data_IF_834047736129
#
_entry.id   IF_834047736129
#
_cell.length_a   1.000
_cell.length_b   1.000
_cell.length_c   1.000
_cell.angle_alpha   90.00
_cell.angle_beta   90.00
_cell.angle_gamma   90.00
#
_symmetry.space_group_name_H-M   'P 1'
#
loop_
_entity.id
_entity.type
_entity.pdbx_description
1 polymer ?
#
# COMPACT_ATOMS: atom_id res chain seq x y z
N UNK A 1 -7.22 5.16 -22.10
CA UNK A 1 -6.61 3.62 -21.65
C UNK A 1 -6.35 4.02 -19.74
N UNK A 2 -5.22 5.19 -19.22
CA UNK A 2 -5.23 5.09 -18.17
C UNK A 2 -6.38 4.31 -17.13
N UNK A 3 -7.36 5.40 -17.34
CA UNK A 3 -8.84 5.77 -16.38
C UNK A 3 -9.49 4.63 -16.86
N UNK A 4 -9.41 4.07 -17.72
CA UNK A 4 -9.76 2.25 -17.79
C UNK A 4 -9.22 1.43 -17.24
N UNK A 5 -7.88 1.65 -17.00
CA UNK A 5 -6.66 0.40 -16.20
C UNK A 5 -6.78 0.60 -14.98
N UNK A 6 -7.18 1.91 -14.47
CA UNK A 6 -7.29 2.01 -13.13
C UNK A 6 -8.96 1.64 -12.38
N UNK A 7 -10.12 1.54 -13.23
CA UNK A 7 -11.32 1.19 -13.09
C UNK A 7 -10.87 -0.30 -12.97
N UNK A 8 -10.53 -1.10 -14.01
CA UNK A 8 -10.07 -2.23 -14.08
C UNK A 8 -9.43 -3.09 -12.41
N UNK A 9 -8.52 -2.08 -12.47
CA UNK A 9 -8.07 -2.71 -11.13
C UNK A 9 -8.98 -2.55 -9.96
N UNK A 10 -9.50 -0.97 -9.72
CA UNK A 10 -10.33 -0.77 -9.03
C UNK A 10 -11.57 -1.73 -8.76
N UNK A 11 -11.79 -2.41 -10.05
CA UNK A 11 -13.19 -3.40 -9.78
C UNK A 11 -12.65 -5.02 -9.53
N UNK A 12 -11.21 -5.30 -9.85
CA UNK A 12 -10.66 -7.00 -9.57
C UNK A 12 -10.94 -6.98 -7.94
N UNK A 13 -11.22 -7.54 -7.36
CA UNK A 13 -11.65 -8.10 -6.11
C UNK A 13 -10.42 -8.77 -5.19
N UNK A 14 -9.87 -8.59 -4.31
CA UNK A 14 -9.16 -8.95 -3.49
C UNK A 14 -9.41 -10.37 -2.87
N UNK A 15 -8.48 -11.40 -3.12
CA UNK A 15 -9.00 -12.69 -2.29
C UNK A 15 -8.78 -12.67 -1.24
N UNK A 16 -9.88 -12.06 -0.09
CA UNK A 16 -9.93 -12.03 1.36
C UNK A 16 -10.88 -12.63 2.04
N UNK A 17 -9.96 -13.10 3.67
CA UNK A 17 -10.97 -13.74 4.06
C UNK A 17 -11.79 -12.52 4.79
N UNK A 18 -13.41 -12.58 4.60
CA UNK A 18 -14.43 -11.28 4.85
C UNK A 18 -14.54 -11.12 6.33
N UNK A 19 -14.27 -12.41 7.21
CA UNK A 19 -14.18 -12.54 8.44
C UNK A 19 -13.39 -11.85 9.36
N UNK A 20 -12.04 -12.46 8.82
CA UNK A 20 -10.43 -11.89 9.46
C UNK A 20 -10.48 -10.94 9.11
N UNK A 21 -10.91 -10.13 7.86
CA UNK A 21 -11.01 -8.91 7.51
C UNK A 21 -11.62 -7.80 8.50
N UNK A 22 -12.82 -8.22 8.70
CA UNK A 22 -13.50 -7.69 9.60
C UNK A 22 -13.07 -7.44 11.06
N UNK A 23 -12.43 -8.44 11.66
CA UNK A 23 -12.00 -8.66 12.80
C UNK A 23 -10.49 -7.71 12.76
N UNK A 24 -9.38 -7.91 11.76
CA UNK A 24 -8.60 -6.48 11.81
C UNK A 24 -8.98 -5.17 11.43
N UNK A 25 -9.59 -5.09 10.66
CA UNK A 25 -10.44 -3.25 10.71
C UNK A 25 -11.35 -3.14 11.88
N UNK A 26 -12.03 -3.81 12.57
CA UNK A 26 -12.29 -2.85 13.91
C UNK A 26 -11.05 -2.88 14.69
N UNK A 27 -9.94 -3.76 14.99
CA UNK A 27 -8.80 -4.06 15.78
C UNK A 27 -8.03 -2.73 15.17
N UNK A 28 -7.53 -2.62 13.85
CA UNK A 28 -6.59 -1.33 13.20
C UNK A 28 -7.34 -0.15 13.35
N UNK A 29 -8.88 0.19 13.41
CA UNK A 29 -9.33 1.73 13.40
C UNK A 29 -10.88 1.20 14.29
N UNK A 30 -9.92 1.74 15.49
CA UNK A 30 -11.44 1.51 17.13
C UNK A 30 -12.09 2.57 16.84
N UNK A 31 -13.42 2.49 16.90
CA UNK A 31 -14.75 2.77 17.03
C UNK A 31 -14.23 4.47 18.04
N UNK A 32 -14.42 6.02 17.38
CA UNK A 32 -14.44 6.78 18.39
C UNK A 32 -15.12 7.41 18.80
N UNK A 33 -15.25 7.03 19.95
CA UNK A 33 -16.82 7.51 20.83
C UNK A 33 -17.42 9.24 20.40
N UNK A 34 -18.76 9.67 20.28
CA UNK A 34 -18.90 10.47 19.29
C UNK A 34 -18.33 11.13 17.99
N UNK A 35 -17.63 10.17 17.34
CA UNK A 35 -17.11 10.92 16.47
C UNK A 35 -18.49 10.38 14.76
N UNK A 36 -19.01 11.15 14.16
CA UNK A 36 -19.09 10.79 12.65
C UNK A 36 -18.56 9.52 11.89
N UNK A 37 -18.71 9.72 10.63
CA UNK A 37 -17.81 8.32 9.77
C UNK A 37 -16.64 8.64 10.06
N UNK A 38 -15.96 7.49 10.07
CA UNK A 38 -14.66 6.78 10.32
C UNK A 38 -14.11 7.03 8.79
N UNK A 39 -13.69 7.97 8.34
CA UNK A 39 -13.12 8.21 6.75
C UNK A 39 -11.76 7.10 6.78
N UNK A 40 -11.10 7.04 7.97
CA UNK A 40 -9.61 6.42 7.90
C UNK A 40 -10.17 5.20 7.85
N UNK A 41 -11.15 4.18 8.41
CA UNK A 41 -11.90 2.92 8.34
C UNK A 41 -12.60 2.81 7.02
N UNK A 42 -13.50 3.81 6.70
CA UNK A 42 -13.72 3.21 5.45
C UNK A 42 -12.74 3.59 4.09
N UNK A 43 -11.91 4.36 4.45
CA UNK A 43 -10.72 4.11 3.25
C UNK A 43 -10.11 2.38 3.44
N UNK A 44 -9.88 1.92 4.83
CA UNK A 44 -9.62 0.73 5.08
C UNK A 44 -10.36 -0.46 4.18
N UNK A 45 -11.55 -0.22 4.33
CA UNK A 45 -13.10 -1.10 3.76
C UNK A 45 -13.02 -1.09 2.10
N UNK A 46 -12.76 0.04 1.52
CA UNK A 46 -12.77 0.25 0.00
C UNK A 46 -11.24 -0.38 -0.52
N UNK A 47 -10.35 -0.59 0.43
CA UNK A 47 -9.06 -0.68 0.03
C UNK A 47 -9.14 -2.32 0.39
N UNK A 48 -10.35 -3.02 0.51
CA UNK A 48 -10.19 -4.32 0.60
C UNK A 48 -11.03 -4.70 -0.80
N UNK A 49 -12.12 -3.81 -1.37
CA UNK A 49 -12.55 -4.00 -2.67
C UNK A 49 -11.94 -4.02 -4.02
N UNK A 50 -10.49 -3.52 -3.95
CA UNK A 50 -9.98 -3.67 -5.61
C UNK A 50 -8.76 -3.63 -4.98
N UNK A 51 -7.66 -3.82 -6.43
CA UNK A 51 -6.67 -3.80 -6.37
C UNK A 51 -5.84 -2.28 -6.43
N UNK A 52 -6.90 -1.41 -6.85
CA UNK A 52 -6.83 -0.28 -6.57
C UNK A 52 -7.24 1.19 -5.74
N UNK A 53 -6.57 1.39 -4.95
CA UNK A 53 -7.41 2.81 -4.13
C UNK A 53 -6.75 3.98 -3.81
N UNK A 54 -7.35 4.96 -4.08
CA UNK A 54 -7.17 6.58 -3.94
C UNK A 54 -7.36 6.83 -2.27
N UNK A 55 -6.61 7.32 -1.39
CA UNK A 55 -6.58 7.85 -0.69
C UNK A 55 -6.39 9.49 -0.35
N UNK A 56 -7.65 10.22 -0.51
CA UNK A 56 -7.07 11.78 -0.60
C UNK A 56 -7.51 12.39 1.00
N UNK A 57 -7.07 13.39 0.90
CA UNK A 57 -6.97 14.11 2.08
C UNK A 57 -6.46 15.59 2.47
N UNK A 58 -6.74 16.71 3.47
CA UNK A 58 -5.72 17.83 3.72
C UNK A 58 -4.68 17.88 4.70
N UNK A 59 -3.66 18.23 4.95
CA UNK A 59 -2.56 18.18 5.29
C UNK A 59 -3.13 17.43 6.51
N UNK A 60 -2.57 16.81 7.59
CA UNK A 60 -3.07 16.34 8.93
C UNK A 60 -4.14 15.47 9.30
N UNK A 61 -4.82 14.99 7.91
CA UNK A 61 -5.84 14.21 8.03
C UNK A 61 -5.50 12.59 8.60
N UNK A 62 -4.11 12.33 8.88
CA UNK A 62 -3.79 10.61 8.80
C UNK A 62 -3.17 9.80 7.49
N UNK A 63 -3.73 10.21 6.65
CA UNK A 63 -3.03 9.53 5.39
C UNK A 63 -1.96 8.48 5.45
N UNK A 64 -1.11 8.85 5.90
CA UNK A 64 0.18 8.12 6.32
C UNK A 64 -0.20 7.04 7.49
N UNK A 65 -1.04 7.21 8.32
CA UNK A 65 -1.54 6.92 9.23
C UNK A 65 -2.23 5.45 8.93
N UNK A 66 -3.18 5.51 8.12
CA UNK A 66 -4.17 4.94 7.64
C UNK A 66 -3.72 4.12 6.25
N UNK A 67 -2.24 4.58 5.78
CA UNK A 67 -1.75 3.39 4.83
C UNK A 67 -0.89 2.54 5.84
N UNK A 68 -0.26 3.29 7.09
CA UNK A 68 0.35 2.07 7.84
C UNK A 68 -0.66 1.00 8.60
N UNK A 69 -2.10 1.45 8.46
CA UNK A 69 -3.02 0.21 8.79
C UNK A 69 -3.49 -0.61 7.93
N UNK A 70 -3.40 -0.28 6.39
CA UNK A 70 -3.53 -1.08 5.18
C UNK A 70 -2.18 -1.80 5.33
N UNK A 71 -1.35 -1.09 5.15
CA UNK A 71 -0.12 -2.17 5.48
C UNK A 71 -0.61 -3.37 6.05
N UNK A 72 -0.56 -2.98 7.25
CA UNK A 72 -0.55 -4.23 8.29
C UNK A 72 -1.56 -5.32 7.63
N UNK A 73 -2.96 -4.43 7.25
CA UNK A 73 -4.17 -4.93 7.08
C UNK A 73 -3.86 -6.52 6.13
N UNK A 74 -3.39 -5.62 5.00
CA UNK A 74 -2.98 -6.86 3.88
C UNK A 74 -2.13 -7.47 4.22
N UNK A 75 -0.99 -7.45 4.91
CA UNK A 75 0.06 -8.52 5.68
C UNK A 75 -0.71 -9.17 6.52
N UNK A 76 -1.69 -9.25 7.07
CA UNK A 76 -2.57 -9.94 8.03
C UNK A 76 -2.85 -10.89 7.22
N UNK A 77 -4.06 -10.44 6.51
CA UNK A 77 -4.71 -11.38 5.28
C UNK A 77 -3.98 -11.83 4.25
N UNK A 78 -2.98 -11.32 3.91
CA UNK A 78 -1.96 -13.29 3.26
C UNK A 78 -1.40 -13.78 4.07
N UNK A 79 -1.33 -13.78 5.20
CA UNK A 79 -0.67 -14.63 6.06
C UNK A 79 -1.79 -15.78 6.61
N UNK A 80 -3.36 -15.38 6.24
CA UNK A 80 -4.01 -16.74 6.62
C UNK A 80 -5.12 -16.98 5.82
N UNK A 81 -4.63 -17.50 4.70
CA UNK A 81 -5.18 -18.98 4.17
C UNK A 81 -5.64 -19.91 4.84
N UNK A 82 -6.73 -20.55 5.26
CA UNK A 82 -6.67 -21.52 6.47
C UNK A 82 -5.93 -22.44 5.79
N UNK A 83 -5.93 -23.46 7.08
CA UNK A 83 -5.80 -24.93 6.90
C UNK A 83 -4.92 -25.73 5.89
N UNK A 84 -3.27 -25.86 5.60
CA UNK A 84 -2.89 -27.05 5.05
C UNK A 84 -1.73 -26.01 3.82
N UNK A 85 -2.11 -25.03 3.02
CA UNK A 85 -1.12 -24.21 2.14
C UNK A 85 -0.08 -23.83 3.24
N UNK A 86 1.11 -23.76 2.48
CA UNK A 86 2.49 -23.45 3.16
C UNK A 86 2.19 -21.77 3.15
N UNK A 87 2.83 -20.99 4.40
CA UNK A 87 2.27 -19.61 5.04
C UNK A 87 3.13 -18.76 3.39
N UNK A 88 2.52 -17.78 2.82
CA UNK A 88 2.52 -17.21 1.68
C UNK A 88 3.64 -15.95 1.53
N UNK A 89 5.07 -16.19 1.26
CA UNK A 89 5.93 -15.17 1.60
C UNK A 89 5.36 -13.70 1.91
N UNK A 90 6.05 -12.71 2.70
CA UNK A 90 5.55 -11.55 3.14
C UNK A 90 5.42 -10.49 1.80
N UNK A 91 4.55 -9.81 1.89
CA UNK A 91 4.40 -8.94 0.61
C UNK A 91 5.57 -7.89 0.13
N UNK A 92 5.77 -7.79 -0.46
CA UNK A 92 6.87 -7.31 -1.45
C UNK A 92 6.34 -5.87 -1.73
N UNK A 93 6.50 -4.71 -0.92
CA UNK A 93 6.11 -3.58 -0.91
C UNK A 93 6.84 -2.71 -0.97
N UNK A 94 6.56 -1.99 -2.58
CA UNK A 94 7.29 -0.82 -2.93
C UNK A 94 6.73 0.47 -2.14
N UNK A 95 7.72 1.00 -2.22
CA UNK A 95 7.07 2.68 -1.30
C UNK A 95 7.86 4.07 -2.39
N UNK A 96 6.70 5.12 -2.97
CA UNK A 96 7.63 5.87 -4.15
C UNK A 96 6.52 7.14 -3.55
N UNK A 97 7.40 7.93 -4.32
CA UNK A 97 6.81 9.71 -4.28
C UNK A 97 7.46 9.99 -5.54
N UNK A 98 6.84 11.38 -5.94
CA UNK A 98 7.05 11.87 -6.97
C UNK A 98 8.54 12.22 -7.25
N UNK A 99 8.29 13.35 -5.75
CA UNK A 99 9.69 14.31 -5.47
C UNK A 99 10.95 13.02 -4.38
N UNK A 100 12.28 13.28 -4.91
CA UNK A 100 13.36 12.89 -3.57
C UNK A 100 12.83 12.96 -1.92
N UNK A 101 12.72 14.47 -2.13
CA UNK A 101 12.50 15.14 -0.39
C UNK A 101 10.76 14.41 -0.27
N UNK A 102 9.64 14.01 -0.88
CA UNK A 102 8.79 13.13 -0.59
C UNK A 102 9.31 11.70 0.22
N UNK A 103 9.78 11.30 -1.09
CA UNK A 103 10.35 9.67 -0.86
C UNK A 103 11.12 9.71 0.30
N UNK A 104 12.07 10.46 0.42
CA UNK A 104 12.89 10.46 1.99
C UNK A 104 11.77 10.44 3.28
N UNK A 105 10.95 11.59 2.99
CA UNK A 105 10.01 11.25 4.24
C UNK A 105 9.14 10.45 4.63
N UNK A 106 8.73 9.22 3.26
CA UNK A 106 7.99 8.48 3.65
C UNK A 106 8.01 7.41 4.31
N UNK A 107 9.11 6.12 4.36
CA UNK A 107 9.62 5.87 4.93
C UNK A 107 9.63 6.40 6.50
N UNK A 108 10.24 6.74 6.62
CA UNK A 108 10.26 7.73 8.31
C UNK A 108 8.50 8.07 8.92
N UNK A 109 8.44 8.43 8.23
CA UNK A 109 6.73 8.48 8.33
C UNK A 109 5.97 7.26 8.54
N UNK A 110 6.21 6.46 7.91
CA UNK A 110 5.64 4.49 7.69
C UNK A 110 6.29 4.05 8.80
N UNK A 111 7.52 3.70 9.04
CA UNK A 111 7.99 3.82 9.98
C UNK A 111 7.16 4.06 11.26
N UNK A 112 7.43 4.89 11.63
CA UNK A 112 7.14 5.65 13.01
C UNK A 112 5.61 5.29 12.65
N UNK A 113 3.99 5.35 11.75
CA UNK A 113 3.25 4.98 12.01
C UNK A 113 3.09 3.57 12.71
N UNK A 114 3.89 2.55 12.04
CA UNK A 114 3.63 1.21 12.38
C UNK A 114 4.13 1.19 13.80
N UNK A 115 5.55 1.86 14.60
CA UNK A 115 5.39 1.18 15.74
C UNK A 115 4.86 2.13 16.27
N UNK A 116 4.04 2.79 16.31
CA UNK A 116 2.93 3.49 17.04
C UNK A 116 1.43 2.77 16.92
N UNK A 117 1.32 1.66 15.83
CA UNK A 117 0.00 0.97 15.75
C UNK A 117 0.45 -0.63 16.18
N UNK A 118 1.79 -0.61 17.11
CA UNK A 118 1.99 -2.05 17.73
C UNK A 118 1.05 -2.28 19.39
N UNK A 119 0.49 -1.72 19.86
CA UNK A 119 -0.10 -1.60 21.02
C UNK A 119 -1.61 -2.44 20.20
N UNK A 120 -2.27 -1.75 19.15
CA UNK A 120 -3.18 -2.32 18.67
C UNK A 120 -3.22 -4.03 18.27
N UNK A 121 -1.78 -4.06 17.74
CA UNK A 121 -2.12 -5.76 17.23
C UNK A 121 -1.92 -6.31 17.93
N UNK A 122 -1.55 -6.38 19.33
CA UNK A 122 -1.81 -7.55 20.37
C UNK A 122 -0.15 -8.33 20.03
N UNK A 123 -0.15 -9.38 20.77
CA UNK A 123 1.55 -9.68 21.34
C UNK A 123 2.08 -10.49 20.33
N UNK A 124 1.12 -11.33 19.01
CA UNK A 124 1.95 -12.16 18.34
C UNK A 124 1.82 -11.75 17.13
N UNK A 125 0.83 -10.46 16.59
CA UNK A 125 1.09 -10.02 15.38
C UNK A 125 1.80 -8.76 15.28
N UNK A 126 2.01 -8.14 16.80
CA UNK A 126 3.26 -7.29 16.85
C UNK A 126 4.83 -8.07 16.61
N UNK A 127 4.64 -8.96 17.05
CA UNK A 127 5.85 -10.38 17.12
C UNK A 127 6.39 -10.42 15.23
N UNK A 128 5.26 -10.98 14.61
CA UNK A 128 5.19 -11.02 13.53
C UNK A 128 5.79 -9.65 12.41
N UNK A 129 5.00 -8.25 13.16
CA UNK A 129 5.13 -6.91 12.01
C UNK A 129 6.66 -6.72 12.01
N UNK A 130 7.59 -6.58 13.49
CA UNK A 130 8.81 -6.40 13.45
C UNK A 130 9.71 -6.96 12.62
N UNK A 131 10.00 -7.88 11.99
CA UNK A 131 10.85 -8.48 10.96
C UNK A 131 10.45 -8.17 9.62
N UNK A 132 9.30 -7.88 9.03
CA UNK A 132 8.69 -7.18 7.82
C UNK A 132 8.94 -6.02 7.75
N UNK A 133 8.49 -5.53 9.09
CA UNK A 133 8.56 -3.84 9.19
C UNK A 133 9.91 -3.00 8.86
N UNK A 134 11.04 -3.78 9.59
CA UNK A 134 12.68 -3.50 9.12
C UNK A 134 12.84 -3.83 7.53
N UNK A 135 11.96 -4.87 7.40
CA UNK A 135 12.38 -5.10 5.59
C UNK A 135 12.15 -4.32 4.55
N UNK A 136 10.94 -3.31 4.87
CA UNK A 136 10.71 -2.34 4.28
C UNK A 136 11.43 -1.54 3.23
N UNK A 137 11.42 -1.55 1.92
CA UNK A 137 12.34 -1.00 1.22
C UNK A 137 12.40 0.83 1.38
N UNK A 138 13.45 1.14 1.02
CA UNK A 138 13.70 2.55 0.81
C UNK A 138 12.79 2.75 -0.02
N UNK A 139 12.48 4.01 0.12
CA UNK A 139 10.88 4.36 -0.92
C UNK A 139 11.67 5.85 -1.36
N UNK A 140 11.62 5.35 -2.88
CA UNK A 140 12.13 6.04 -3.98
C UNK A 140 11.05 7.15 -4.97
N UNK A 141 12.29 7.96 -5.61
CA UNK A 141 11.49 8.66 -6.88
C UNK A 141 10.46 7.56 -7.63
N UNK A 142 9.36 7.74 -8.10
CA UNK A 142 8.95 7.43 -9.00
C UNK A 142 9.85 6.60 -10.56
N UNK A 143 10.65 7.38 -10.83
CA UNK A 143 11.62 7.47 -11.79
C UNK A 143 12.68 6.50 -11.58
N UNK A 144 13.23 6.75 -9.90
CA UNK A 144 14.26 5.78 -9.61
C UNK A 144 13.46 4.48 -9.68
N UNK A 145 12.50 4.17 -9.00
CA UNK A 145 11.43 3.02 -8.95
C UNK A 145 11.51 2.27 -10.41
N UNK A 146 11.45 3.32 -11.46
CA UNK A 146 10.70 2.28 -12.59
C UNK A 146 11.89 2.25 -13.66
N UNK A 147 13.11 2.67 -13.14
CA UNK A 147 14.78 2.97 -13.65
C UNK A 147 14.66 3.48 -14.72
N UNK A 148 15.07 4.60 -14.51
CA UNK A 148 15.15 6.04 -15.87
C UNK A 148 16.39 5.27 -16.63
N UNK A 149 16.46 4.96 -17.47
CA UNK A 149 17.89 4.83 -19.14
C UNK A 149 17.71 6.27 -19.30
N UNK A 150 19.53 6.64 -18.80
CA UNK A 150 20.34 7.68 -19.21
C UNK A 150 20.39 8.07 -20.76
N UNK A 151 19.70 9.29 -21.48
CA UNK A 151 19.64 9.95 -22.38
C UNK A 151 18.21 9.44 -23.15
N UNK A 152 17.31 8.88 -23.05
CA UNK A 152 16.01 8.07 -23.05
C UNK A 152 14.97 8.57 -22.43
N UNK A 153 13.69 8.41 -23.06
CA UNK A 153 12.48 8.58 -22.35
C UNK A 153 11.95 7.24 -22.07
N UNK A 154 12.91 6.13 -22.24
CA UNK A 154 12.33 4.68 -21.31
C UNK A 154 12.53 4.43 -20.15
N UNK A 155 11.92 3.53 -19.72
CA UNK A 155 12.42 2.99 -17.95
C UNK A 155 12.39 1.76 -18.18
N UNK A 156 13.18 0.83 -17.30
CA UNK A 156 13.79 -0.53 -17.16
C UNK A 156 12.26 -1.24 -16.83
N UNK A 157 11.32 -0.81 -16.29
CA UNK A 157 10.59 -1.47 -15.68
C UNK A 157 9.44 -0.96 -17.17
N UNK A 158 8.53 -2.07 -17.08
CA UNK A 158 7.44 -1.94 -17.82
C UNK A 158 6.59 -2.99 -17.93
N UNK A 159 5.61 -3.11 -19.02
CA UNK A 159 5.14 -4.30 -19.44
C UNK A 159 5.53 -6.30 -19.78
N UNK A 160 7.11 -5.71 -20.36
CA UNK A 160 7.31 -6.85 -20.50
C UNK A 160 8.74 -7.14 -19.48
N UNK A 161 8.94 -6.11 -18.62
CA UNK A 161 9.33 -6.59 -17.77
C UNK A 161 9.14 -5.48 -16.26
N UNK A 162 7.95 -6.43 -15.46
CA UNK A 162 7.01 -5.50 -14.46
C UNK A 162 8.40 -5.22 -13.42
N UNK A 163 7.48 -4.17 -12.17
CA UNK A 163 8.22 -4.10 -11.09
C UNK A 163 7.87 -5.69 -10.31
N UNK A 164 9.29 -5.79 -9.54
CA UNK A 164 8.84 -6.96 -8.92
C UNK A 164 8.37 -7.06 -7.08
N UNK A 165 6.93 -6.39 -7.34
CA UNK A 165 6.47 -6.28 -5.98
C UNK A 165 5.13 -6.63 -6.13
N UNK A 166 4.66 -6.74 -5.03
CA UNK A 166 2.68 -7.21 -4.77
C UNK A 166 1.76 -5.79 -4.21
N UNK A 167 2.46 -4.79 -3.66
CA UNK A 167 1.54 -3.49 -3.49
C UNK A 167 2.65 -2.55 -3.42
N UNK A 168 2.12 -1.90 -4.25
CA UNK A 168 3.19 -0.30 -4.44
C UNK A 168 1.80 0.59 -3.55
N UNK A 169 3.10 1.70 -2.74
CA UNK A 169 2.56 2.82 -2.12
C UNK A 169 3.18 3.77 -2.91
N UNK A 170 2.21 5.17 -3.41
CA UNK A 170 2.87 6.09 -3.94
C UNK A 170 2.27 7.37 -2.67
N UNK A 171 3.25 7.90 -2.55
CA UNK A 171 2.74 9.29 -1.58
C UNK A 171 2.48 10.26 -2.63
N UNK A 172 2.13 11.77 -2.43
CA UNK A 172 1.98 12.87 -3.06
C UNK A 172 1.62 12.54 -4.24
N UNK A 173 0.45 11.74 -4.51
CA UNK A 173 -0.16 11.24 -6.22
C UNK A 173 -0.59 12.14 -6.91
N UNK A 174 -0.98 13.59 -5.80
CA UNK A 174 -1.66 15.29 -6.77
C UNK A 174 -0.24 15.53 -7.66
N UNK A 175 0.94 15.10 -7.67
CA UNK A 175 2.22 15.69 -8.07
C UNK A 175 2.55 14.71 -9.31
N UNK A 176 1.64 13.68 -9.83
CA UNK A 176 2.46 12.32 -10.85
C UNK A 176 1.35 13.16 -11.91
N UNK A 177 1.91 13.31 -12.82
CA UNK A 177 1.66 13.38 -14.49
C UNK A 177 1.06 12.06 -14.80
N UNK A 178 0.31 12.57 -16.14
CA UNK A 178 -0.28 11.54 -16.69
C UNK A 178 0.59 10.59 -17.55
N UNK A 179 1.94 10.95 -18.04
CA UNK A 179 2.99 10.35 -18.74
C UNK A 179 2.99 9.14 -17.70
N UNK A 180 3.95 9.61 -16.77
CA UNK A 180 4.39 9.06 -15.63
C UNK A 180 3.45 7.75 -14.65
N UNK A 181 2.09 8.05 -14.64
CA UNK A 181 0.87 7.90 -14.51
C UNK A 181 1.12 6.56 -15.49
N UNK A 182 0.83 6.20 -16.84
CA UNK A 182 0.78 5.41 -17.77
C UNK A 182 1.66 4.93 -17.35
N UNK A 183 3.53 4.89 -17.36
CA UNK A 183 4.55 4.45 -17.54
C UNK A 183 4.39 3.07 -16.16
N UNK A 184 3.91 3.92 -15.13
CA UNK A 184 4.07 3.35 -13.73
C UNK A 184 2.77 1.70 -14.07
N UNK A 185 1.50 2.36 -14.47
CA UNK A 185 0.51 1.58 -14.79
C UNK A 185 0.87 -0.01 -15.64
N UNK A 186 1.51 0.80 -16.65
CA UNK A 186 2.09 -0.83 -17.36
C UNK A 186 3.12 -0.91 -17.09
N UNK A 187 4.02 -0.84 -15.83
CA UNK A 187 5.08 -1.64 -15.61
C UNK A 187 4.57 -2.06 -13.81
N UNK A 188 3.56 -1.93 -13.45
CA UNK A 188 2.83 -2.61 -12.39
C UNK A 188 2.29 -4.04 -12.87
N UNK A 189 2.71 -5.05 -11.79
CA UNK A 189 2.00 -6.43 -12.20
C UNK A 189 0.54 -6.82 -12.43
N UNK A 190 0.11 -7.63 -12.70
CA UNK A 190 -1.38 -7.85 -13.08
C UNK A 190 -1.73 -7.86 -11.11
N UNK A 191 -1.23 -8.55 -10.67
CA UNK A 191 -1.73 -8.92 -9.18
C UNK A 191 -1.50 -7.50 -8.11
N UNK A 192 -1.28 -6.84 -8.79
CA UNK A 192 0.01 -5.63 -7.43
C UNK A 192 -1.52 -4.48 -7.60
#
# INVERSE_FOLDING_TARGET
WIAEALRARAGEPLPVDEHLAGDWLARLFPARAGAGIDWQQHAGEVALRGRYTLVTGGPGTGKTWTAARLLVLLQVLRGDHGAGSAALPPLRVGLAAPTGKAAARLKQSLQQALQGLRPALGPLAAQALDPWAEQLPPARTLHALLGTRPGTRRFRHDAANPLPLDLLFVDEASMVHLDLMARLLEALPPQA
#
